data_IF_942382778767
#
_entry.id   IF_942382778767
#
_cell.length_a   1.000
_cell.length_b   1.000
_cell.length_c   1.000
_cell.angle_alpha   90.00
_cell.angle_beta   90.00
_cell.angle_gamma   90.00
#
_symmetry.space_group_name_H-M   'P 1'
#
loop_
_entity.id
_entity.type
_entity.pdbx_description
1 polymer ?
#
# COMPACT_ATOMS: atom_id res chain seq x y z
N UNK A 1 25.77 24.84 -31.03
CA UNK A 1 24.33 24.35 -30.66
C UNK A 1 24.27 22.84 -29.91
N UNK A 2 23.57 23.40 -28.88
CA UNK A 2 24.02 22.10 -27.76
C UNK A 2 23.25 20.83 -28.80
N UNK A 3 23.89 19.45 -28.58
CA UNK A 3 23.57 18.46 -29.38
C UNK A 3 22.27 17.69 -28.29
N UNK A 4 21.23 17.28 -28.77
CA UNK A 4 20.03 16.78 -27.69
C UNK A 4 20.44 14.90 -27.32
N UNK A 5 21.81 14.88 -27.56
CA UNK A 5 22.25 13.61 -27.45
C UNK A 5 23.18 13.38 -26.01
N UNK A 6 22.58 14.63 -24.96
CA UNK A 6 23.19 14.67 -23.26
C UNK A 6 22.30 15.55 -23.00
N UNK A 7 20.78 15.56 -23.19
CA UNK A 7 19.99 16.57 -22.43
C UNK A 7 19.17 15.29 -21.90
N UNK A 8 19.72 15.05 -20.13
CA UNK A 8 18.75 14.70 -19.40
C UNK A 8 17.61 15.58 -18.89
N UNK A 9 16.49 15.43 -19.34
CA UNK A 9 14.81 15.93 -19.00
C UNK A 9 14.80 15.65 -17.71
N UNK A 10 14.99 16.86 -16.97
CA UNK A 10 14.35 16.34 -15.48
C UNK A 10 13.00 16.49 -15.43
N UNK A 11 12.30 15.98 -15.13
CA UNK A 11 10.79 15.70 -15.12
C UNK A 11 10.55 15.78 -13.27
N UNK A 12 11.70 16.84 -12.73
CA UNK A 12 11.32 16.92 -11.41
C UNK A 12 10.21 18.71 -11.54
N UNK A 13 8.98 18.41 -11.34
CA UNK A 13 8.26 19.76 -10.52
C UNK A 13 7.56 19.68 -11.76
N UNK A 14 7.38 19.58 -13.05
CA UNK A 14 6.22 19.72 -14.03
C UNK A 14 6.40 19.00 -15.06
N UNK A 15 5.22 17.85 -15.26
CA UNK A 15 5.56 17.04 -15.93
C UNK A 15 5.12 17.45 -17.66
N UNK A 16 5.22 16.38 -18.56
CA UNK A 16 4.70 17.25 -19.70
C UNK A 16 3.30 18.14 -19.68
N UNK A 17 3.22 18.87 -20.37
CA UNK A 17 1.64 20.14 -20.19
C UNK A 17 0.95 19.52 -21.74
N UNK A 18 -0.10 20.26 -21.42
CA UNK A 18 -1.04 19.66 -22.69
C UNK A 18 -1.85 21.38 -23.19
N UNK A 19 -1.40 21.96 -24.19
CA UNK A 19 -1.89 22.88 -24.75
C UNK A 19 -2.45 23.16 -26.23
N UNK A 20 -3.03 23.98 -26.59
CA UNK A 20 -3.36 23.89 -28.24
C UNK A 20 -2.68 25.13 -28.66
N UNK A 21 -2.53 24.93 -30.03
CA UNK A 21 -1.94 25.99 -31.05
C UNK A 21 -2.71 26.59 -31.01
N UNK A 22 -2.15 28.27 -31.49
CA UNK A 22 -2.55 29.16 -31.84
C UNK A 22 -2.39 29.44 -32.96
N UNK A 23 -1.20 29.37 -33.36
CA UNK A 23 -0.69 29.43 -35.06
C UNK A 23 -0.14 28.02 -35.52
N UNK A 24 -0.36 27.95 -37.13
CA UNK A 24 0.59 27.15 -37.92
C UNK A 24 1.88 27.54 -37.92
N UNK A 25 2.68 26.18 -37.74
CA UNK A 25 4.35 26.40 -37.96
C UNK A 25 4.70 24.80 -38.70
N UNK A 26 5.42 24.44 -39.81
CA UNK A 26 5.75 23.43 -40.93
C UNK A 26 7.17 23.41 -40.02
N UNK A 27 8.06 24.71 -39.56
CA UNK A 27 9.31 24.21 -38.90
C UNK A 27 9.80 25.82 -37.68
N UNK A 28 10.28 25.65 -36.75
CA UNK A 28 10.76 26.52 -36.23
C UNK A 28 9.87 26.96 -34.64
N UNK A 29 9.09 28.10 -34.76
CA UNK A 29 8.14 28.11 -33.14
C UNK A 29 6.66 28.76 -33.66
N UNK A 30 5.94 27.94 -32.98
CA UNK A 30 4.73 28.76 -32.78
C UNK A 30 4.15 29.46 -31.32
N UNK A 31 2.72 30.12 -30.99
CA UNK A 31 2.08 30.06 -30.26
C UNK A 31 1.38 29.41 -29.94
N UNK A 32 1.32 28.76 -28.50
CA UNK A 32 0.58 27.55 -27.79
C UNK A 32 -0.23 28.17 -26.44
N UNK A 33 -1.35 28.21 -26.39
CA UNK A 33 -2.06 28.12 -24.78
C UNK A 33 -2.52 27.39 -24.26
N UNK A 34 -1.67 27.27 -22.85
CA UNK A 34 -1.36 26.25 -21.77
C UNK A 34 -2.23 26.43 -20.65
N UNK A 35 -3.26 26.21 -20.07
CA UNK A 35 -4.12 26.92 -18.60
C UNK A 35 -4.67 28.24 -19.16
N UNK A 36 -4.77 28.42 -20.02
CA UNK A 36 -4.92 29.77 -20.67
C UNK A 36 -4.03 30.99 -20.68
N UNK A 37 -2.44 30.91 -20.52
CA UNK A 37 -1.71 31.37 -20.79
C UNK A 37 -1.03 31.37 -22.32
N UNK A 38 -0.41 32.39 -23.11
CA UNK A 38 0.02 31.75 -23.99
C UNK A 38 1.63 31.94 -24.21
N UNK A 39 2.45 31.33 -24.75
CA UNK A 39 3.42 30.68 -24.59
C UNK A 39 4.09 30.39 -26.23
N UNK A 40 5.25 30.61 -26.28
CA UNK A 40 6.31 30.40 -27.53
C UNK A 40 6.92 29.08 -27.32
N UNK A 41 6.00 28.10 -28.39
CA UNK A 41 6.70 26.92 -28.33
C UNK A 41 7.39 26.80 -29.39
N UNK A 42 8.85 25.86 -29.54
CA UNK A 42 9.12 25.58 -30.33
C UNK A 42 8.57 23.74 -31.18
N UNK A 43 8.96 23.74 -32.60
CA UNK A 43 7.97 22.73 -33.00
C UNK A 43 10.03 21.80 -33.79
N UNK A 44 9.37 20.41 -32.71
CA UNK A 44 11.08 19.80 -33.15
C UNK A 44 11.06 19.63 -34.70
N UNK A 45 11.79 19.03 -34.99
CA UNK A 45 12.09 19.22 -37.00
C UNK A 45 11.41 18.17 -37.17
N UNK A 46 10.63 18.23 -38.58
CA UNK A 46 10.02 17.38 -39.20
C UNK A 46 7.91 17.56 -38.81
N UNK A 47 8.06 18.58 -37.64
CA UNK A 47 6.95 18.61 -36.69
C UNK A 47 5.81 19.91 -37.71
N UNK A 48 4.91 19.30 -37.72
CA UNK A 48 4.05 20.38 -38.96
C UNK A 48 2.83 21.15 -37.56
N UNK A 49 2.47 21.75 -37.31
CA UNK A 49 1.43 22.36 -36.51
C UNK A 49 0.46 23.24 -37.36
N UNK A 50 -1.05 23.02 -37.02
CA UNK A 50 -1.96 23.65 -37.54
C UNK A 50 -2.60 24.41 -36.35
N UNK A 51 -3.30 25.72 -36.59
CA UNK A 51 -3.88 26.22 -35.21
C UNK A 51 -5.15 25.51 -35.22
N UNK A 52 -5.50 25.26 -33.80
CA UNK A 52 -6.27 24.41 -32.97
C UNK A 52 -5.57 22.88 -32.79
N UNK A 53 -4.42 22.53 -33.47
CA UNK A 53 -3.86 21.38 -32.76
C UNK A 53 -3.81 21.53 -31.20
N UNK A 54 -4.07 19.99 -30.89
CA UNK A 54 -3.50 19.66 -29.38
C UNK A 54 -2.05 19.71 -29.07
N UNK A 55 -1.27 19.93 -28.76
CA UNK A 55 0.27 19.94 -28.53
C UNK A 55 0.65 18.95 -27.15
N UNK A 56 1.32 18.05 -27.10
CA UNK A 56 2.40 17.80 -26.35
C UNK A 56 3.32 18.37 -25.83
N UNK A 57 3.94 19.22 -25.14
CA UNK A 57 4.85 20.42 -24.42
C UNK A 57 5.94 19.99 -23.50
N UNK A 58 7.10 19.58 -24.06
CA UNK A 58 8.05 19.83 -22.62
C UNK A 58 8.75 21.06 -22.28
N UNK A 59 8.79 20.88 -21.24
CA UNK A 59 10.01 22.30 -20.93
C UNK A 59 11.08 21.84 -20.65
N UNK A 60 12.32 22.52 -21.61
CA UNK A 60 13.68 22.07 -21.56
C UNK A 60 14.50 23.20 -21.41
N UNK A 61 14.74 23.32 -19.76
CA UNK A 61 15.60 24.80 -19.57
C UNK A 61 14.59 25.55 -19.30
N UNK A 62 14.96 27.22 -20.14
CA UNK A 62 13.83 28.00 -20.44
C UNK A 62 13.00 27.63 -21.52
N UNK A 63 12.80 26.67 -22.25
CA UNK A 63 12.34 26.75 -23.46
C UNK A 63 11.12 25.97 -23.60
N UNK A 64 10.12 26.16 -24.18
CA UNK A 64 9.18 24.92 -24.12
C UNK A 64 8.97 24.52 -25.57
N UNK A 65 9.18 23.01 -26.01
CA UNK A 65 8.56 22.08 -27.05
C UNK A 65 8.11 21.11 -27.47
N UNK A 66 7.00 21.79 -28.27
CA UNK A 66 6.57 20.63 -28.69
C UNK A 66 6.84 19.35 -29.45
N UNK A 67 6.76 18.58 -28.88
CA UNK A 67 7.27 16.65 -29.39
C UNK A 67 6.36 16.22 -30.11
N UNK A 68 5.10 16.42 -30.19
CA UNK A 68 3.71 15.57 -31.19
C UNK A 68 2.93 16.95 -30.81
N UNK A 69 2.04 16.60 -32.15
CA UNK A 69 0.63 16.70 -32.03
C UNK A 69 -0.07 15.67 -31.63
N UNK A 70 -1.20 15.73 -30.65
CA UNK A 70 -1.83 14.66 -30.22
C UNK A 70 -2.97 14.42 -31.30
N UNK A 71 -3.18 13.47 -31.75
CA UNK A 71 -4.27 13.46 -32.66
C UNK A 71 -5.43 13.09 -31.88
N UNK A 72 -6.26 13.59 -32.71
CA UNK A 72 -7.86 13.37 -31.95
C UNK A 72 -7.75 12.08 -31.74
N UNK A 73 -8.76 11.72 -30.63
CA UNK A 73 -9.66 10.33 -30.38
C UNK A 73 -9.58 9.81 -32.09
N UNK A 74 -9.35 8.90 -32.11
CA UNK A 74 -10.06 8.10 -34.33
C UNK A 74 -11.71 8.28 -33.53
N UNK A 75 -11.89 9.20 -35.03
CA UNK A 75 -13.45 9.03 -35.08
C UNK A 75 -14.29 7.73 -35.60
N UNK A 76 -13.05 6.87 -35.82
CA UNK A 76 -13.79 5.84 -36.42
C UNK A 76 -13.23 4.52 -34.89
N UNK A 77 -13.97 3.90 -34.00
CA UNK A 77 -13.21 3.18 -33.10
C UNK A 77 -12.57 2.27 -34.30
N UNK A 78 -10.95 1.57 -33.83
CA UNK A 78 -10.09 0.85 -34.41
C UNK A 78 -10.69 -0.02 -35.27
N UNK A 79 -10.35 -0.63 -36.46
CA UNK A 79 -11.68 -1.24 -36.96
C UNK A 79 -11.15 -2.49 -36.37
N UNK A 80 -12.64 -3.57 -36.23
CA UNK A 80 -12.33 -4.88 -35.64
C UNK A 80 -11.51 -5.64 -37.09
N UNK A 81 -10.66 -6.53 -36.29
CA UNK A 81 -9.37 -7.09 -37.21
C UNK A 81 -10.10 -7.83 -38.61
N UNK A 82 -9.63 -7.33 -39.73
CA UNK A 82 -9.89 -7.91 -40.86
C UNK A 82 -9.64 -9.32 -40.90
N UNK A 83 -11.09 -10.33 -40.65
CA UNK A 83 -11.19 -11.71 -41.02
C UNK A 83 -10.56 -11.22 -42.53
N UNK A 84 -9.64 -11.79 -42.91
CA UNK A 84 -9.16 -12.11 -44.06
C UNK A 84 -10.20 -13.27 -44.98
N UNK A 85 -11.14 -12.50 -46.03
CA UNK A 85 -11.96 -13.01 -46.67
C UNK A 85 -11.06 -13.89 -47.28
N UNK A 86 -11.75 -15.52 -46.89
CA UNK A 86 -11.22 -16.49 -47.77
C UNK A 86 -10.80 -17.30 -46.65
N UNK A 87 -10.52 -17.14 -45.06
CA UNK A 87 -10.06 -18.09 -44.65
C UNK A 87 -11.67 -18.70 -44.00
N UNK A 88 -11.75 -20.07 -44.68
CA UNK A 88 -12.79 -20.92 -43.85
C UNK A 88 -13.18 -20.49 -42.17
N UNK A 89 -13.89 -19.87 -42.12
CA UNK A 89 -14.41 -19.98 -40.57
C UNK A 89 -14.27 -21.40 -39.81
N UNK A 90 -13.38 -21.44 -39.35
CA UNK A 90 -13.09 -23.06 -38.85
C UNK A 90 -14.13 -23.61 -37.67
N UNK A 91 -15.15 -22.69 -37.38
CA UNK A 91 -15.83 -22.86 -36.12
C UNK A 91 -15.58 -22.27 -34.86
N UNK A 92 -13.68 -21.64 -34.78
CA UNK A 92 -12.97 -21.94 -33.34
C UNK A 92 -13.18 -20.68 -32.65
N UNK A 93 -13.88 -20.43 -31.55
CA UNK A 93 -14.45 -19.26 -30.96
C UNK A 93 -13.29 -18.64 -30.71
N UNK A 94 -13.24 -17.54 -30.47
CA UNK A 94 -12.33 -16.47 -30.53
C UNK A 94 -11.38 -16.34 -28.98
N UNK A 95 -10.19 -16.80 -28.97
CA UNK A 95 -9.28 -16.66 -27.73
C UNK A 95 -9.85 -15.80 -26.55
N UNK A 96 -10.03 -16.49 -25.29
CA UNK A 96 -10.04 -15.69 -24.05
C UNK A 96 -9.03 -14.73 -24.15
N UNK A 97 -9.90 -13.40 -23.29
CA UNK A 97 -9.08 -12.37 -23.10
C UNK A 97 -7.82 -12.66 -21.82
N UNK A 98 -6.77 -12.16 -21.57
CA UNK A 98 -5.49 -12.39 -21.24
C UNK A 98 -6.00 -11.89 -20.14
N UNK A 99 -5.70 -12.86 -18.97
CA UNK A 99 -5.61 -12.54 -17.66
C UNK A 99 -4.81 -11.12 -17.00
N UNK A 100 -5.64 -10.06 -16.84
CA UNK A 100 -4.78 -8.99 -15.96
C UNK A 100 -4.27 -8.97 -14.79
N UNK A 101 -3.26 -8.96 -14.28
CA UNK A 101 -2.82 -9.03 -12.56
C UNK A 101 -2.83 -7.45 -12.15
N UNK A 102 -3.83 -7.28 -11.05
CA UNK A 102 -3.71 -5.97 -10.54
C UNK A 102 -2.59 -6.31 -9.66
N UNK A 103 -1.97 -5.30 -8.75
CA UNK A 103 -1.53 -5.57 -7.98
C UNK A 103 -1.30 -4.39 -6.79
N UNK A 104 -1.27 -4.27 -5.62
CA UNK A 104 -1.67 -3.17 -4.91
C UNK A 104 -1.12 -3.41 -3.14
N UNK A 105 -1.23 -2.13 -2.47
CA UNK A 105 -1.35 -2.28 -0.82
C UNK A 105 -2.45 -1.59 -0.46
N UNK A 106 -2.94 -2.30 0.84
CA UNK A 106 -3.93 -1.97 2.02
C UNK A 106 -3.05 -1.82 3.02
N UNK A 107 -3.49 -0.62 3.90
CA UNK A 107 -2.86 -0.19 5.41
C UNK A 107 -3.94 -0.40 6.04
N UNK A 108 -3.73 -0.96 7.39
CA UNK A 108 -4.99 -1.62 8.17
C UNK A 108 -4.37 -0.68 9.70
N UNK A 109 -4.61 0.39 10.16
CA UNK A 109 -4.19 0.45 11.45
C UNK A 109 -5.43 -0.55 12.65
N UNK A 110 -4.97 -1.07 13.75
CA UNK A 110 -5.97 -1.55 14.44
C UNK A 110 -7.23 -0.63 15.18
N UNK A 111 -8.37 -1.49 14.95
CA UNK A 111 -9.77 -0.61 15.30
C UNK A 111 -9.27 -0.52 17.06
N UNK A 112 -8.82 -1.58 17.93
CA UNK A 112 -8.27 -1.14 18.99
C UNK A 112 -7.12 -2.40 19.26
N UNK A 113 -6.42 -1.58 20.39
CA UNK A 113 -5.39 -2.34 20.96
C UNK A 113 -5.75 -3.09 22.81
N UNK A 114 -5.37 -4.13 23.20
CA UNK A 114 -5.77 -3.94 24.52
C UNK A 114 -4.70 -5.25 24.78
N UNK A 115 -5.26 -5.18 26.21
CA UNK A 115 -3.95 -6.84 26.90
C UNK A 115 -5.33 -7.53 27.78
N UNK A 116 -5.46 -8.76 27.61
CA UNK A 116 -6.21 -9.58 28.64
C UNK A 116 -5.37 -10.43 29.66
N UNK A 117 -5.29 -10.22 31.16
CA UNK A 117 -4.98 -10.95 32.36
C UNK A 117 -6.05 -11.55 32.93
N UNK A 118 -5.91 -12.50 33.59
CA UNK A 118 -6.40 -13.18 34.33
C UNK A 118 -8.32 -13.16 34.57
N UNK A 119 -8.86 -13.24 33.76
CA UNK A 119 -10.23 -13.29 33.61
C UNK A 119 -10.72 -12.49 33.02
N UNK A 120 -10.01 -10.84 32.73
CA UNK A 120 -10.06 -9.56 32.14
C UNK A 120 -9.31 -8.87 31.43
N UNK A 121 -9.89 -7.68 30.63
CA UNK A 121 -9.15 -7.15 29.93
C UNK A 121 -8.26 -5.78 31.05
N UNK A 122 -7.59 -5.61 30.69
CA UNK A 122 -6.55 -4.39 31.67
C UNK A 122 -7.16 -2.86 31.46
N UNK A 123 -7.17 -2.56 32.66
CA UNK A 123 -7.93 -0.78 32.52
C UNK A 123 -7.05 -0.52 33.55
N UNK A 124 -6.07 -1.05 33.85
CA UNK A 124 -4.67 -0.07 34.94
C UNK A 124 -3.16 0.29 33.55
N UNK A 125 -3.58 0.33 32.01
CA UNK A 125 -2.80 0.47 31.16
C UNK A 125 -3.11 1.41 30.53
N UNK A 126 -4.14 1.61 30.12
CA UNK A 126 -5.00 3.17 29.09
C UNK A 126 -6.30 2.73 28.84
N UNK A 127 -6.63 3.10 28.04
CA UNK A 127 -8.15 2.95 27.53
C UNK A 127 -8.38 1.33 27.23
N UNK A 128 -9.70 0.71 27.38
CA UNK A 128 -9.20 -0.71 27.34
C UNK A 128 -9.28 -1.37 25.86
N UNK A 129 -9.93 -0.19 24.94
CA UNK A 129 -9.57 0.20 23.04
C UNK A 129 -8.00 0.58 22.94
N UNK A 130 -7.13 1.16 23.36
CA UNK A 130 -6.14 1.68 23.30
C UNK A 130 -5.05 1.83 23.73
N UNK A 131 -5.26 0.57 24.67
CA UNK A 131 -4.07 0.35 25.72
C UNK A 131 -3.16 -0.21 24.89
N UNK A 132 -1.51 -0.51 25.90
CA UNK A 132 -0.59 -0.93 25.55
C UNK A 132 -0.36 -2.94 25.53
N UNK A 133 -0.16 -3.71 24.48
CA UNK A 133 0.21 -4.55 24.67
C UNK A 133 1.31 -5.38 25.19
N UNK A 134 1.14 -6.43 25.89
CA UNK A 134 1.80 -7.10 27.00
C UNK A 134 1.84 -8.54 26.54
N UNK A 135 2.70 -9.35 27.17
CA UNK A 135 2.93 -11.08 26.76
C UNK A 135 3.91 -11.10 28.38
N UNK A 136 3.46 -12.34 28.98
CA UNK A 136 4.53 -13.05 30.04
C UNK A 136 3.84 -12.36 31.20
N UNK A 137 4.42 -12.28 32.15
CA UNK A 137 4.00 -11.81 33.10
C UNK A 137 5.03 -11.15 33.97
N UNK A 138 4.80 -10.35 34.87
CA UNK A 138 5.71 -9.40 35.66
C UNK A 138 6.59 -10.76 36.86
N UNK A 139 7.49 -10.52 37.05
CA UNK A 139 7.76 -11.35 37.92
C UNK A 139 7.79 -10.97 39.59
N UNK A 140 7.09 -12.20 40.22
CA UNK A 140 6.56 -12.08 41.68
C UNK A 140 5.30 -11.28 41.51
N UNK A 141 4.84 -10.91 40.74
CA UNK A 141 3.47 -10.18 40.32
C UNK A 141 1.87 -11.72 40.65
N UNK A 142 1.42 -11.71 41.73
CA UNK A 142 0.22 -12.28 41.87
C UNK A 142 -0.34 -12.34 40.69
N UNK A 143 -0.73 -11.63 39.80
CA UNK A 143 -1.50 -11.68 38.61
C UNK A 143 -0.45 -12.48 37.94
N UNK A 144 -1.89 -13.38 36.88
CA UNK A 144 -0.91 -13.51 35.79
C UNK A 144 -0.57 -13.44 34.49
N UNK A 145 -0.47 -14.52 33.37
CA UNK A 145 0.14 -13.88 32.67
C UNK A 145 -0.63 -13.04 31.54
N UNK A 146 0.01 -12.25 30.37
CA UNK A 146 -1.39 -11.59 29.69
C UNK A 146 -1.05 -11.71 28.94
N UNK A 147 -2.24 -11.09 27.54
CA UNK A 147 -2.13 -11.46 25.85
C UNK A 147 -2.46 -9.97 25.59
N UNK A 148 -1.57 -9.87 24.75
CA UNK A 148 -2.04 -8.46 23.94
C UNK A 148 -2.14 -8.31 22.84
N UNK A 149 -3.08 -8.00 22.27
CA UNK A 149 -3.97 -8.16 21.30
C UNK A 149 -3.93 -6.81 20.23
N UNK A 150 -3.93 -7.06 18.83
CA UNK A 150 -4.15 -5.72 17.98
C UNK A 150 -5.54 -6.39 17.06
N UNK A 151 -6.47 -5.60 17.21
CA UNK A 151 -7.87 -6.13 16.29
C UNK A 151 -8.07 -5.23 15.11
N UNK A 152 -8.29 -5.49 13.73
CA UNK A 152 -8.17 -5.16 12.47
C UNK A 152 -9.38 -5.04 12.44
N UNK A 153 -11.25 -5.07 13.14
CA UNK A 153 -12.07 -5.09 12.43
C UNK A 153 -12.36 -5.43 11.14
N UNK A 154 -13.25 -4.68 9.96
CA UNK A 154 -13.45 -5.61 8.84
C UNK A 154 -12.33 -4.98 7.69
N UNK A 155 -11.76 -4.22 7.90
CA UNK A 155 -10.99 -3.16 7.09
C UNK A 155 -9.81 -4.20 5.77
N UNK A 156 -8.96 -5.06 6.36
CA UNK A 156 -8.84 -6.22 5.35
C UNK A 156 -9.53 -7.25 5.25
N UNK A 157 -10.93 -6.97 4.89
CA UNK A 157 -11.78 -8.19 3.81
C UNK A 157 -11.95 -7.27 2.99
N UNK A 158 -11.80 -5.94 3.01
CA UNK A 158 -11.68 -4.81 1.29
C UNK A 158 -10.75 -6.05 0.45
N UNK A 159 -10.05 -6.41 0.78
CA UNK A 159 -9.21 -7.22 0.05
C UNK A 159 -9.63 -8.95 -0.47
N UNK A 160 -10.91 -9.38 -0.50
CA UNK A 160 -11.80 -10.37 -0.61
C UNK A 160 -11.29 -10.47 -1.75
N UNK A 161 -11.12 -12.01 -2.18
CA UNK A 161 -10.52 -12.30 -3.60
C UNK A 161 -9.27 -12.06 -4.34
N UNK A 162 -8.42 -11.10 -3.39
CA UNK A 162 -7.12 -10.95 -3.79
C UNK A 162 -5.85 -12.17 -2.89
N UNK A 163 -5.21 -12.34 -3.54
CA UNK A 163 -3.91 -13.24 -2.79
C UNK A 163 -3.53 -12.57 -2.31
N UNK A 164 -2.57 -12.24 -1.11
CA UNK A 164 -1.66 -11.61 -0.59
C UNK A 164 -0.10 -12.35 -0.81
N UNK A 165 0.87 -11.33 -1.23
CA UNK A 165 1.70 -11.10 -1.82
C UNK A 165 3.22 -11.05 -0.65
N UNK A 166 2.84 -9.74 0.08
CA UNK A 166 3.51 -9.96 1.65
C UNK A 166 2.81 -9.35 2.55
N UNK A 167 2.71 -9.39 3.69
CA UNK A 167 2.51 -8.55 5.21
C UNK A 167 3.40 -7.97 6.18
N UNK A 168 3.17 -6.90 6.07
CA UNK A 168 3.96 -6.55 7.58
C UNK A 168 3.35 -5.24 8.52
N UNK A 169 3.86 -5.28 9.78
CA UNK A 169 3.27 -4.72 10.99
C UNK A 169 4.60 -3.79 11.12
N UNK A 170 3.51 -2.73 12.11
CA UNK A 170 4.95 -1.44 12.72
C UNK A 170 4.58 -1.77 14.27
N UNK A 171 5.74 -1.53 15.07
CA UNK A 171 5.67 -2.58 16.49
C UNK A 171 6.79 -1.44 17.35
N UNK A 172 6.61 -0.82 18.53
CA UNK A 172 7.49 -0.38 19.02
C UNK A 172 7.88 -1.13 20.56
N UNK A 173 8.72 -0.78 21.21
CA UNK A 173 8.37 -1.96 22.33
C UNK A 173 8.97 -0.74 23.26
N UNK A 174 8.17 -0.42 24.19
CA UNK A 174 7.86 1.01 24.98
C UNK A 174 8.92 0.16 26.44
N UNK A 175 9.20 1.20 27.57
CA UNK A 175 10.04 1.02 29.07
C UNK A 175 9.09 -0.22 29.65
N UNK A 176 9.24 -1.48 30.04
CA UNK A 176 8.93 -2.05 30.61
C UNK A 176 9.70 -3.52 30.89
N UNK A 177 9.39 -4.23 31.80
CA UNK A 177 9.94 -5.82 31.75
C UNK A 177 11.21 -6.16 31.39
N UNK A 178 11.74 -6.70 30.86
CA UNK A 178 13.00 -7.44 30.79
C UNK A 178 13.99 -5.94 29.95
N UNK A 179 14.71 -5.76 30.60
CA UNK A 179 15.60 -4.22 29.73
C UNK A 179 16.84 -4.94 28.61
N UNK A 180 16.95 -6.19 28.66
CA UNK A 180 17.27 -6.63 27.40
C UNK A 180 16.53 -7.20 25.96
N UNK A 181 17.20 -7.00 25.12
CA UNK A 181 16.30 -7.34 23.82
C UNK A 181 15.33 -8.67 24.04
N UNK A 182 14.22 -8.36 23.69
CA UNK A 182 13.38 -9.67 23.54
C UNK A 182 12.73 -10.15 22.37
N UNK A 183 12.52 -11.30 22.05
CA UNK A 183 11.65 -11.61 20.65
C UNK A 183 10.34 -11.69 21.56
N UNK A 184 9.29 -11.10 20.69
CA UNK A 184 7.93 -11.12 20.90
C UNK A 184 7.36 -12.62 20.53
N UNK A 185 6.32 -13.39 20.77
CA UNK A 185 6.02 -14.59 20.65
C UNK A 185 4.48 -13.90 19.66
N UNK A 186 4.42 -13.70 18.33
CA UNK A 186 3.27 -13.50 17.80
C UNK A 186 2.31 -14.76 17.43
N UNK A 187 0.67 -14.26 17.89
CA UNK A 187 -0.51 -15.23 17.66
C UNK A 187 -1.61 -14.60 16.43
N UNK A 188 -2.14 -15.38 15.78
CA UNK A 188 -3.39 -14.99 15.00
C UNK A 188 -4.37 -14.88 16.21
N UNK A 189 -5.76 -14.09 16.24
CA UNK A 189 -6.97 -14.14 16.92
C UNK A 189 -8.30 -14.25 16.01
N UNK A 190 -8.70 -15.66 16.38
CA UNK A 190 -9.69 -15.62 15.88
C UNK A 190 -10.87 -13.99 15.78
N UNK A 191 -11.15 -13.35 16.49
CA UNK A 191 -11.78 -12.07 16.97
C UNK A 191 -11.32 -10.59 15.93
N UNK A 192 -12.41 -10.48 15.29
CA UNK A 192 -12.08 -8.66 14.70
C UNK A 192 -11.85 -7.59 15.29
N UNK A 193 -13.10 -7.66 16.64
CA UNK A 193 -12.79 -6.62 17.61
C UNK A 193 -12.72 -7.41 19.06
N UNK A 194 -12.38 -6.85 19.97
CA UNK A 194 -12.36 -7.30 21.18
C UNK A 194 -13.30 -7.92 21.86
N UNK A 195 -13.31 -9.48 22.19
CA UNK A 195 -14.23 -9.82 22.75
C UNK A 195 -14.52 -9.30 24.50
N UNK A 196 -16.02 -9.96 24.60
CA UNK A 196 -15.84 -9.52 26.30
C UNK A 196 -14.93 -10.79 26.77
N UNK A 197 -14.63 -12.00 27.02
CA UNK A 197 -13.59 -12.75 27.18
C UNK A 197 -12.59 -12.88 27.14
N UNK A 198 -11.72 -14.10 27.20
CA UNK A 198 -10.50 -14.19 26.32
C UNK A 198 -10.34 -13.93 24.75
N UNK A 199 -9.26 -13.37 24.51
CA UNK A 199 -8.52 -13.58 22.96
C UNK A 199 -8.74 -15.11 22.94
N UNK A 200 -9.20 -15.43 21.23
CA UNK A 200 -9.20 -16.95 20.63
C UNK A 200 -7.73 -17.33 20.67
N UNK A 201 -6.73 -17.54 20.77
CA UNK A 201 -5.40 -17.65 20.14
C UNK A 201 -5.42 -18.62 18.99
N UNK A 202 -4.76 -18.61 18.04
CA UNK A 202 -4.39 -19.77 17.01
C UNK A 202 -3.12 -19.92 16.87
N UNK A 203 -2.75 -19.91 15.48
CA UNK A 203 -1.46 -20.20 15.28
C UNK A 203 -0.57 -19.28 15.83
N UNK A 204 1.24 -19.44 15.67
CA UNK A 204 1.88 -19.08 16.57
C UNK A 204 3.08 -18.69 15.60
N UNK A 205 3.83 -17.78 15.71
CA UNK A 205 5.43 -17.48 15.00
C UNK A 205 6.09 -16.48 15.71
N UNK A 206 7.29 -16.96 15.57
CA UNK A 206 8.50 -15.46 15.62
C UNK A 206 7.90 -13.59 15.22
N UNK A 207 8.03 -13.14 16.50
CA UNK A 207 7.97 -11.78 15.88
C UNK A 207 9.26 -11.32 16.42
N UNK A 208 9.23 -9.90 16.10
CA UNK A 208 10.05 -8.55 16.13
C UNK A 208 11.50 -8.90 17.58
N UNK A 209 12.74 -9.63 17.45
CA UNK A 209 13.31 -9.22 18.39
C UNK A 209 13.80 -7.68 18.68
N UNK A 210 13.07 -6.62 19.76
CA UNK A 210 13.13 -5.62 19.96
C UNK A 210 14.14 -5.55 21.32
N UNK A 211 15.15 -4.17 21.31
CA UNK A 211 15.54 -3.72 22.66
C UNK A 211 14.85 -2.96 23.31
N UNK A 212 14.53 -2.30 24.45
CA UNK A 212 13.64 -1.33 24.38
C UNK A 212 13.38 0.03 24.16
N UNK A 213 12.41 0.91 23.91
CA UNK A 213 12.41 1.98 23.33
C UNK A 213 13.13 1.46 21.72
N UNK A 214 13.17 0.62 20.97
CA UNK A 214 13.71 0.17 19.57
C UNK A 214 11.79 0.10 18.89
N UNK A 215 12.00 0.40 17.93
CA UNK A 215 11.11 0.44 16.58
C UNK A 215 11.24 -0.50 15.55
N UNK A 216 10.36 -1.12 15.24
CA UNK A 216 10.54 -1.83 13.62
C UNK A 216 9.16 -1.13 13.09
N UNK A 217 9.32 -0.44 11.78
CA UNK A 217 8.32 0.01 10.78
C UNK A 217 7.78 -1.21 9.58
N UNK A 218 8.52 -2.22 9.80
CA UNK A 218 7.96 -3.21 8.84
C UNK A 218 8.21 -4.63 9.08
N UNK A 219 8.18 -4.86 9.93
CA UNK A 219 8.69 -6.40 10.42
C UNK A 219 7.41 -7.48 9.96
N UNK A 220 7.58 -8.39 8.64
CA UNK A 220 7.68 -8.96 7.92
C UNK A 220 6.63 -10.13 8.54
N UNK A 221 5.26 -10.61 8.40
CA UNK A 221 4.44 -11.63 9.08
C UNK A 221 4.43 -12.59 7.80
N UNK A 222 3.93 -13.70 8.35
CA UNK A 222 3.42 -14.95 7.28
C UNK A 222 2.29 -14.50 6.36
N UNK A 223 2.32 -14.58 5.33
CA UNK A 223 1.35 -14.29 4.19
C UNK A 223 -0.19 -15.18 4.45
N UNK A 224 -0.10 -15.98 4.81
CA UNK A 224 -1.14 -16.95 5.34
C UNK A 224 -2.02 -16.32 6.62
N UNK A 225 -1.06 -15.27 7.52
CA UNK A 225 -1.61 -14.56 8.63
C UNK A 225 -2.37 -13.71 7.88
N UNK A 226 -2.31 -12.93 7.08
CA UNK A 226 -2.64 -11.95 6.18
C UNK A 226 -3.88 -12.25 5.79
N UNK A 227 -3.42 -13.32 4.78
CA UNK A 227 -5.01 -13.82 4.40
C UNK A 227 -6.00 -14.34 4.75
N UNK A 228 -5.56 -15.08 5.76
CA UNK A 228 -6.67 -15.06 7.10
C UNK A 228 -7.57 -13.70 7.48
N UNK A 229 -6.74 -12.99 7.49
CA UNK A 229 -7.14 -11.70 7.74
C UNK A 229 -7.95 -11.09 6.76
N UNK A 230 -7.85 -11.00 5.36
CA UNK A 230 -8.31 -10.80 4.69
C UNK A 230 -9.81 -11.53 3.73
N UNK A 231 -9.91 -13.06 4.08
CA UNK A 231 -11.00 -14.00 4.31
C UNK A 231 -11.59 -14.02 5.80
N UNK A 232 -11.47 -13.27 6.33
CA UNK A 232 -12.06 -12.90 7.81
C UNK A 232 -12.07 -14.20 8.32
N UNK A 233 -11.43 -15.65 8.08
CA UNK A 233 -11.25 -16.41 9.36
C UNK A 233 -10.93 -16.26 10.39
N UNK A 234 -9.62 -15.08 10.60
CA UNK A 234 -9.34 -14.45 11.69
C UNK A 234 -9.43 -12.85 11.88
N UNK A 235 -9.00 -12.15 12.85
CA UNK A 235 -9.24 -10.61 12.81
C UNK A 235 -7.91 -10.14 13.61
N UNK A 236 -7.14 -10.94 14.22
CA UNK A 236 -6.81 -9.75 15.20
C UNK A 236 -5.03 -10.62 14.91
N UNK A 237 -3.98 -9.92 15.88
CA UNK A 237 -2.70 -10.21 15.95
C UNK A 237 -2.74 -10.08 17.41
N UNK A 238 -1.88 -11.25 18.18
CA UNK A 238 -1.41 -10.65 19.87
C UNK A 238 0.09 -11.36 20.03
N UNK A 239 0.58 -10.81 20.89
CA UNK A 239 1.60 -11.28 21.71
C UNK A 239 1.38 -11.82 22.52
N UNK A 240 1.92 -13.33 22.76
CA UNK A 240 1.04 -14.12 24.11
C UNK A 240 2.22 -15.24 23.94
N UNK A 241 3.06 -15.87 25.11
CA UNK A 241 3.79 -17.07 25.29
C UNK A 241 3.03 -17.63 26.21
N UNK A 242 3.43 -19.37 26.40
CA UNK A 242 2.90 -19.81 27.11
C UNK A 242 3.98 -20.22 28.30
N UNK A 243 5.03 -19.13 28.75
CA UNK A 243 5.53 -19.23 29.74
C UNK A 243 5.73 -17.59 30.62
N UNK A 244 6.31 -17.33 31.71
CA UNK A 244 6.24 -16.31 32.30
C UNK A 244 7.25 -15.60 31.74
N UNK A 245 8.01 -15.59 31.51
CA UNK A 245 9.41 -14.86 31.07
C UNK A 245 9.15 -14.91 29.12
N UNK A 246 9.40 -14.34 28.19
CA UNK A 246 10.23 -13.01 28.31
C UNK A 246 8.89 -12.24 29.31
N UNK A 247 8.58 -11.42 29.97
CA UNK A 247 7.92 -10.14 29.93
C UNK A 247 8.39 -8.61 29.17
N UNK A 248 7.57 -8.48 28.10
CA UNK A 248 7.51 -7.25 27.25
C UNK A 248 6.43 -6.71 27.18
N UNK A 249 6.65 -5.27 27.07
CA UNK A 249 5.36 -4.05 26.23
C UNK A 249 5.67 -3.64 25.14
N UNK A 250 4.78 -3.65 24.22
CA UNK A 250 5.07 -3.38 22.91
C UNK A 250 3.46 -2.21 23.19
N UNK A 251 3.99 -0.83 22.43
CA UNK A 251 2.96 0.24 21.92
C UNK A 251 1.79 -0.18 21.79
N UNK A 252 0.68 -0.21 22.83
CA UNK A 252 -0.73 0.10 22.15
C UNK A 252 -1.12 1.66 21.09
N UNK A 253 -2.47 1.60 20.58
CA UNK A 253 -2.27 3.05 19.87
C UNK A 253 -2.66 4.22 20.33
N UNK A 254 -2.64 3.74 21.49
CA UNK A 254 -2.96 5.33 22.60
C UNK A 254 -1.21 6.08 23.05
N UNK A 255 -0.62 4.69 22.60
CA UNK A 255 0.79 5.20 23.33
C UNK A 255 1.77 5.65 22.09
N UNK A 256 0.86 5.06 20.98
CA UNK A 256 1.94 5.06 19.13
C UNK A 256 1.15 4.77 18.23
N UNK A 257 0.39 6.24 17.97
CA UNK A 257 -0.32 6.24 16.73
C UNK A 257 -0.59 5.12 15.82
N UNK A 258 0.94 4.68 15.25
CA UNK A 258 0.95 3.34 14.27
C UNK A 258 1.51 2.05 14.66
N UNK A 259 1.41 1.97 16.10
CA UNK A 259 1.15 0.79 16.63
C UNK A 259 0.81 -0.35 15.80
N UNK A 260 0.95 -1.33 15.94
CA UNK A 260 0.24 -2.72 14.78
C UNK A 260 -0.43 -2.48 13.68
N UNK A 261 -0.29 -1.27 13.20
CA UNK A 261 -0.33 -0.97 11.70
C UNK A 261 0.04 -1.71 10.84
N UNK A 262 -0.64 -2.64 10.32
CA UNK A 262 -0.44 -3.91 9.46
C UNK A 262 -0.61 -3.25 7.54
N UNK A 263 0.52 -3.58 6.81
CA UNK A 263 0.34 -3.45 5.56
C UNK A 263 0.15 -4.71 4.74
N UNK A 264 -1.19 -4.64 3.79
CA UNK A 264 -0.99 -6.11 3.42
C UNK A 264 -1.00 -5.98 2.00
N UNK A 265 0.24 -6.14 0.94
CA UNK A 265 0.84 -5.92 -0.36
C UNK A 265 -0.53 -7.72 -0.86
N UNK A 266 -0.78 -6.83 -1.81
CA UNK A 266 -1.78 -7.86 -2.70
C UNK A 266 -2.02 -8.36 -4.36
N UNK A 267 -2.19 -8.94 -5.00
CA UNK A 267 -2.55 -9.08 -5.92
C UNK A 267 -3.95 -9.78 -6.36
N UNK A 268 -4.30 -9.13 -7.55
CA UNK A 268 -6.08 -9.94 -8.14
C UNK A 268 -5.86 -10.16 -9.92
N UNK A 269 -6.04 -11.53 -9.93
CA UNK A 269 -6.30 -11.55 -11.20
C UNK A 269 -7.71 -11.31 -11.92
N UNK A 270 -7.91 -11.09 -13.13
CA UNK A 270 -9.35 -10.58 -13.62
C UNK A 270 -9.11 -10.92 -15.04
#
# INVERSE_FOLDING_TARGET
MPDFRDLKGSLTGGGPLIGYADSTVSSGACVATVAGIQITVRAVAGLTVAVGDKLLIQRIGSTYWATSVAAAAPAVPPPTPVVAEGRPDTGDPAPAPKPTVKTGSLVCSPVATASYRDGKWRTDIGPVSDADTFQGRYAGSAYGRNTGCAFYGSKPRSLSGATVTKATIRVRRLTAGDFAARTATLRLVTQSTRPAGAPTLNETTTGPSLAVNATTNAFVIPNSWAQALVDGTRGGLAISISADSPYIRLAGRGSWSAAWTLTIYWRRSS
#
